data_IF_649310810140
#
_entry.id   IF_649310810140
#
_cell.length_a   1.000
_cell.length_b   1.000
_cell.length_c   1.000
_cell.angle_alpha   90.00
_cell.angle_beta   90.00
_cell.angle_gamma   90.00
#
_symmetry.space_group_name_H-M   'P 1'
#
loop_
_entity.id
_entity.type
_entity.pdbx_description
1 polymer ?
#
# COMPACT_ATOMS: atom_id res chain seq x y z
N UNK A 1 -15.07 1.08 -3.72
CA UNK A 1 -15.26 0.33 -2.72
C UNK A 1 -13.96 0.65 -1.70
N UNK A 2 -13.67 1.11 -0.44
CA UNK A 2 -13.18 1.10 0.19
C UNK A 2 -12.91 -0.67 1.23
N UNK A 3 -11.58 -1.04 1.05
CA UNK A 3 -11.05 -2.05 1.95
C UNK A 3 -10.42 -1.93 3.20
N UNK A 4 -10.47 -2.49 4.32
CA UNK A 4 -9.63 -2.71 5.01
C UNK A 4 -9.07 -4.16 6.15
N UNK A 5 -8.02 -4.35 6.57
CA UNK A 5 -7.94 -5.54 7.72
C UNK A 5 -7.56 -4.78 8.84
N UNK A 6 -8.49 -5.44 9.47
CA UNK A 6 -9.09 -4.93 10.91
C UNK A 6 -8.99 -6.40 11.78
N UNK A 7 -9.24 -5.72 13.35
CA UNK A 7 -8.67 -6.91 14.23
C UNK A 7 -9.95 -6.03 15.41
N UNK A 8 -11.04 -6.62 16.13
CA UNK A 8 -11.57 -6.83 16.92
C UNK A 8 -11.14 -7.54 17.96
N UNK A 9 -11.97 -7.34 19.37
CA UNK A 9 -11.81 -8.26 20.59
C UNK A 9 -11.64 -9.59 20.67
N UNK A 10 -11.96 -10.24 19.62
CA UNK A 10 -11.37 -11.97 19.55
C UNK A 10 -10.16 -11.77 18.85
N UNK A 11 -9.34 -10.88 18.17
CA UNK A 11 -7.34 -11.11 18.03
C UNK A 11 -7.31 -11.41 16.90
N UNK A 12 -8.31 -11.87 15.94
CA UNK A 12 -8.10 -12.44 14.17
C UNK A 12 -7.99 -11.39 13.76
N UNK A 13 -7.44 -10.97 12.70
CA UNK A 13 -7.69 -10.50 11.18
C UNK A 13 -8.38 -10.90 10.63
N UNK A 14 -9.38 -9.54 10.72
CA UNK A 14 -10.51 -10.00 9.07
C UNK A 14 -10.75 -9.10 8.06
N UNK A 15 -11.38 -9.14 6.86
CA UNK A 15 -11.06 -8.28 6.25
C UNK A 15 -12.98 -7.50 6.09
N UNK A 16 -12.77 -6.10 5.92
CA UNK A 16 -14.27 -5.34 6.29
C UNK A 16 -14.05 -4.03 5.17
N UNK A 17 -15.32 -3.67 5.07
CA UNK A 17 -15.90 -2.54 3.78
C UNK A 17 -15.95 -1.82 4.64
N UNK A 18 -15.38 -0.82 4.15
CA UNK A 18 -15.18 0.97 5.38
C UNK A 18 -16.60 1.36 4.49
N UNK A 19 -17.23 1.74 4.90
CA UNK A 19 -18.82 2.57 4.73
C UNK A 19 -18.90 3.99 5.41
N UNK A 20 -20.00 4.67 5.37
CA UNK A 20 -19.91 5.80 5.66
C UNK A 20 -19.06 6.86 6.14
N UNK A 21 -18.68 7.26 5.13
CA UNK A 21 -17.77 8.17 5.34
C UNK A 21 -16.57 8.14 6.09
N UNK A 22 -15.82 6.86 6.12
CA UNK A 22 -14.90 6.04 6.81
C UNK A 22 -14.92 6.29 8.32
N UNK A 23 -16.24 5.85 8.73
CA UNK A 23 -17.00 5.59 9.80
C UNK A 23 -17.44 4.49 10.81
N UNK A 24 -17.62 3.72 9.26
CA UNK A 24 -18.60 2.32 9.89
C UNK A 24 -17.43 1.50 8.77
N UNK A 25 -17.54 0.25 9.59
CA UNK A 25 -16.80 -0.72 9.01
C UNK A 25 -17.98 -2.51 8.87
N UNK A 26 -18.26 -3.10 7.77
CA UNK A 26 -18.82 -3.95 7.28
C UNK A 26 -17.78 -4.99 7.86
N UNK A 27 -17.95 -6.03 8.74
CA UNK A 27 -17.33 -7.38 8.50
C UNK A 27 -18.04 -8.24 7.28
N UNK A 28 -17.43 -8.56 6.93
CA UNK A 28 -18.03 -8.73 5.27
C UNK A 28 -17.82 -10.63 5.30
N UNK A 29 -16.98 -11.27 6.09
CA UNK A 29 -17.33 -12.66 6.12
C UNK A 29 -18.24 -12.71 7.47
N UNK A 30 -18.51 -12.18 8.29
CA UNK A 30 -19.74 -12.53 9.03
C UNK A 30 -20.98 -11.56 8.25
N UNK A 31 -21.29 -11.12 7.92
CA UNK A 31 -22.11 -11.01 6.97
C UNK A 31 -22.76 -11.59 5.89
N UNK A 32 -21.70 -12.55 5.31
CA UNK A 32 -21.82 -13.98 4.50
C UNK A 32 -22.36 -14.58 5.34
N UNK A 33 -21.73 -15.02 6.11
CA UNK A 33 -22.28 -15.91 6.87
C UNK A 33 -23.85 -16.33 7.97
N UNK A 34 -24.11 -14.76 7.52
CA UNK A 34 -25.56 -14.29 8.89
C UNK A 34 -26.58 -14.73 7.78
N UNK A 35 -25.96 -14.31 6.42
CA UNK A 35 -26.80 -14.54 5.07
C UNK A 35 -27.01 -15.82 4.50
N UNK A 36 -25.64 -16.71 4.57
CA UNK A 36 -26.04 -18.10 3.79
C UNK A 36 -25.81 -19.22 4.55
N UNK A 37 -25.12 -18.73 6.24
CA UNK A 37 -25.07 -20.19 6.61
C UNK A 37 -23.45 -20.67 6.52
N UNK A 38 -22.85 -20.16 5.54
CA UNK A 38 -21.39 -20.59 5.42
C UNK A 38 -20.39 -19.87 5.46
N UNK A 39 -19.21 -20.12 5.47
CA UNK A 39 -17.98 -19.11 5.33
C UNK A 39 -17.66 -19.17 3.82
N UNK A 40 -16.93 -18.06 3.06
CA UNK A 40 -16.69 -17.79 1.97
C UNK A 40 -14.86 -17.84 1.68
N UNK A 41 -14.25 -19.09 1.44
CA UNK A 41 -12.53 -18.13 1.81
C UNK A 41 -12.09 -17.08 0.92
N UNK A 42 -12.64 -17.20 -0.05
CA UNK A 42 -12.45 -15.09 -0.55
C UNK A 42 -12.60 -14.42 0.28
N UNK A 43 -13.20 -14.28 1.38
CA UNK A 43 -13.62 -13.43 2.45
C UNK A 43 -13.22 -13.21 3.78
N UNK A 44 -12.17 -14.15 3.85
CA UNK A 44 -11.36 -13.90 4.94
C UNK A 44 -9.79 -13.57 4.85
N UNK A 45 -9.95 -12.92 3.89
CA UNK A 45 -8.54 -11.57 4.16
C UNK A 45 -8.47 -11.07 2.85
N UNK A 46 -7.90 -9.70 2.68
CA UNK A 46 -7.52 -8.67 1.57
C UNK A 46 -6.75 -9.72 0.84
N UNK A 47 -5.96 -10.38 1.01
CA UNK A 47 -4.94 -11.24 -0.23
C UNK A 47 -6.24 -12.29 -0.29
N UNK A 48 -6.64 -13.03 -0.01
CA UNK A 48 -8.09 -14.32 -0.55
C UNK A 48 -9.01 -13.33 -0.96
N UNK A 49 -9.36 -12.20 -1.25
CA UNK A 49 -10.23 -11.42 -1.92
C UNK A 49 -9.92 -10.84 -2.92
N UNK A 50 -8.65 -10.16 -3.03
CA UNK A 50 -7.47 -9.44 -4.52
C UNK A 50 -7.94 -10.94 -5.48
N UNK A 51 -7.10 -12.44 -4.67
CA UNK A 51 -6.91 -13.86 -5.59
C UNK A 51 -8.72 -13.83 -6.14
N UNK A 52 -9.96 -13.63 -5.21
CA UNK A 52 -11.12 -14.13 -6.05
C UNK A 52 -11.31 -13.17 -7.02
N UNK A 53 -10.57 -12.48 -7.20
CA UNK A 53 -11.15 -11.54 -8.19
C UNK A 53 -12.00 -10.83 -8.61
N UNK A 54 -12.62 -10.61 -9.98
CA UNK A 54 -14.03 -10.18 -10.18
C UNK A 54 -15.31 -10.77 -9.47
N UNK A 55 -15.26 -11.62 -8.98
CA UNK A 55 -16.37 -12.50 -8.20
C UNK A 55 -16.28 -12.29 -7.22
N UNK A 56 -15.23 -11.96 -6.29
CA UNK A 56 -15.22 -11.66 -4.64
C UNK A 56 -15.74 -10.03 -5.10
N UNK A 57 -15.00 -9.05 -5.90
CA UNK A 57 -15.48 -7.95 -6.15
C UNK A 57 -16.95 -7.75 -6.18
N UNK A 58 -17.54 -8.34 -7.05
CA UNK A 58 -18.80 -7.82 -7.27
C UNK A 58 -19.76 -8.32 -5.95
N UNK A 59 -19.43 -9.86 -5.50
CA UNK A 59 -19.88 -10.13 -4.18
C UNK A 59 -19.62 -8.57 -2.83
N UNK A 60 -18.55 -8.53 -2.58
CA UNK A 60 -18.28 -7.43 -2.28
C UNK A 60 -19.28 -6.10 -2.11
N UNK A 61 -19.38 -5.92 -3.08
CA UNK A 61 -20.36 -4.65 -3.52
C UNK A 61 -21.24 -4.38 -3.22
N UNK A 62 -21.80 -5.88 -3.66
CA UNK A 62 -23.53 -6.43 -3.48
C UNK A 62 -23.72 -6.07 -1.89
N UNK A 63 -22.80 -6.97 -0.82
CA UNK A 63 -22.78 -6.91 0.37
C UNK A 63 -22.86 -5.65 1.16
N UNK A 64 -22.38 -4.76 0.41
CA UNK A 64 -22.12 -3.00 0.99
C UNK A 64 -23.16 -2.50 0.62
N UNK A 65 -24.21 -2.53 -0.09
CA UNK A 65 -25.47 -2.42 -0.71
C UNK A 65 -26.41 -2.96 0.65
N UNK A 66 -26.76 -3.84 0.95
CA UNK A 66 -27.56 -4.53 1.69
C UNK A 66 -26.87 -5.45 2.87
N UNK A 67 -25.77 -3.97 3.40
CA UNK A 67 -24.63 -4.53 4.86
C UNK A 67 -26.30 -4.78 5.77
N UNK A 68 -26.20 -5.84 6.51
CA UNK A 68 -26.90 -5.91 8.07
C UNK A 68 -26.09 -5.21 9.10
N UNK A 69 -26.82 -4.62 9.89
CA UNK A 69 -26.24 -3.33 10.78
C UNK A 69 -25.77 -4.36 11.90
N UNK A 70 -25.63 -5.61 12.10
CA UNK A 70 -25.46 -6.69 12.93
C UNK A 70 -24.27 -6.90 12.86
N UNK A 71 -23.21 -6.46 11.67
CA UNK A 71 -22.45 -6.72 11.23
C UNK A 71 -21.36 -5.38 10.91
N UNK A 72 -21.87 -4.64 11.33
CA UNK A 72 -21.53 -3.21 11.13
C UNK A 72 -20.82 -2.96 12.19
N UNK A 73 -19.48 -2.10 12.50
CA UNK A 73 -19.12 -2.05 13.62
C UNK A 73 -18.07 -0.29 13.28
N UNK A 74 -18.41 0.53 14.27
CA UNK A 74 -17.40 1.99 13.64
C UNK A 74 -15.91 1.54 14.32
N UNK A 75 -15.59 2.02 13.10
CA UNK A 75 -13.94 2.07 13.17
C UNK A 75 -13.25 2.50 14.17
N UNK A 76 -13.72 3.50 14.65
CA UNK A 76 -13.00 3.68 16.89
C UNK A 76 -13.01 2.75 17.26
N UNK A 77 -13.90 1.86 17.22
CA UNK A 77 -13.61 0.35 18.16
C UNK A 77 -12.78 -0.91 17.78
N UNK A 78 -12.64 -0.44 16.68
CA UNK A 78 -11.30 -1.65 16.11
C UNK A 78 -10.10 -1.44 15.69
N UNK A 79 -9.21 -2.15 16.03
CA UNK A 79 -7.62 -2.02 15.61
C UNK A 79 -7.59 -2.09 14.14
N UNK A 80 -7.35 -0.97 13.33
CA UNK A 80 -6.85 -1.52 12.26
C UNK A 80 -5.53 -1.41 11.46
N UNK A 81 -5.51 -2.81 10.81
CA UNK A 81 -4.12 -3.60 10.94
C UNK A 81 -3.40 -2.91 9.33
N UNK A 82 -2.20 -3.65 8.70
CA UNK A 82 -1.46 -3.50 7.84
C UNK A 82 -2.67 -4.56 6.34
N UNK A 83 -2.86 -3.30 5.44
CA UNK A 83 -4.30 -4.13 4.85
C UNK A 83 -3.53 -5.41 4.32
N UNK A 84 -2.48 -5.91 4.05
CA UNK A 84 -1.50 -7.04 3.62
C UNK A 84 -0.23 -7.55 4.40
N UNK A 85 -0.70 -7.92 5.82
CA UNK A 85 0.77 -8.74 6.66
C UNK A 85 1.49 -8.92 5.75
N UNK A 86 1.48 -9.87 4.67
CA UNK A 86 1.90 -11.04 4.64
C UNK A 86 2.24 -10.71 2.92
N UNK A 87 2.58 -9.31 2.22
CA UNK A 87 2.40 -9.34 0.90
C UNK A 87 3.23 -10.25 0.05
N UNK A 88 2.88 -10.68 -0.81
CA UNK A 88 3.47 -11.72 -2.09
C UNK A 88 4.55 -10.75 -2.56
N UNK A 89 4.46 -9.81 -2.92
CA UNK A 89 5.63 -8.81 -2.92
C UNK A 89 5.56 -7.31 -2.46
N UNK A 90 6.49 -6.63 -2.25
CA UNK A 90 7.00 -4.74 -2.11
C UNK A 90 7.81 -4.50 -3.09
N UNK A 91 7.37 -3.73 -3.33
CA UNK A 91 7.97 -1.93 -4.51
C UNK A 91 7.90 -1.16 -3.37
N UNK A 92 9.24 -0.44 -3.79
CA UNK A 92 9.26 0.83 -3.46
C UNK A 92 9.99 1.27 -4.51
N UNK A 93 9.12 2.39 -5.50
CA UNK A 93 9.04 3.02 -6.38
C UNK A 93 9.75 4.20 -6.36
N UNK A 94 10.65 4.87 -6.94
CA UNK A 94 11.33 5.35 -7.56
C UNK A 94 11.17 7.10 -8.17
N UNK A 95 9.49 7.21 -7.85
CA UNK A 95 8.48 8.18 -8.87
C UNK A 95 8.72 9.84 -8.95
N UNK A 96 9.27 10.22 -7.79
CA UNK A 96 9.43 11.53 -7.63
C UNK A 96 10.91 12.02 -7.63
N UNK A 97 10.69 12.73 -9.32
CA UNK A 97 12.00 13.41 -9.81
C UNK A 97 12.75 14.23 -8.64
N UNK A 98 12.17 15.12 -7.76
CA UNK A 98 12.71 16.12 -7.41
C UNK A 98 13.49 15.52 -6.18
N UNK A 99 13.19 14.13 -5.49
CA UNK A 99 13.83 13.59 -4.61
C UNK A 99 14.89 13.12 -4.95
N UNK A 100 14.96 12.65 -5.94
CA UNK A 100 16.20 12.40 -7.00
C UNK A 100 17.02 13.40 -7.34
N UNK A 101 17.26 13.98 -7.66
CA UNK A 101 17.48 15.51 -7.97
C UNK A 101 18.17 15.67 -6.08
N UNK A 102 17.43 16.10 -5.43
CA UNK A 102 18.08 16.41 -4.77
C UNK A 102 18.78 15.22 -3.42
N UNK A 103 18.95 14.18 -3.78
CA UNK A 103 19.81 13.13 -3.24
C UNK A 103 20.89 12.75 -4.29
N UNK A 104 20.72 13.31 -5.47
CA UNK A 104 21.91 13.25 -6.43
C UNK A 104 22.36 14.62 -5.91
N UNK A 105 22.34 16.10 -5.52
CA UNK A 105 23.11 17.06 -5.00
C UNK A 105 23.70 16.63 -4.27
N UNK A 106 22.97 16.06 -2.84
CA UNK A 106 24.01 15.63 -1.49
C UNK A 106 24.78 14.41 -1.85
N UNK A 107 24.59 13.62 -2.47
CA UNK A 107 26.42 12.61 -2.96
C UNK A 107 27.06 13.44 -3.81
N UNK A 108 27.07 14.42 -4.49
CA UNK A 108 27.86 14.83 -5.32
C UNK A 108 28.58 15.96 -4.07
N UNK A 109 27.76 16.52 -3.40
CA UNK A 109 28.92 17.09 -2.28
C UNK A 109 29.05 16.46 -1.76
N UNK A 110 28.67 15.54 -1.28
CA UNK A 110 29.76 14.57 -0.42
C UNK A 110 30.68 13.66 -0.74
N UNK A 111 30.70 13.61 -1.87
CA UNK A 111 32.05 12.99 -2.94
C UNK A 111 33.09 14.23 -2.78
N UNK A 112 32.70 15.35 -3.44
CA UNK A 112 33.20 16.51 -3.56
C UNK A 112 33.97 16.79 -2.52
N UNK A 113 33.45 16.51 -1.30
CA UNK A 113 33.95 16.83 0.11
C UNK A 113 35.24 16.39 1.13
N UNK A 114 35.19 15.06 0.15
CA UNK A 114 36.41 13.91 0.29
C UNK A 114 37.07 14.02 -0.69
N UNK A 115 37.59 15.23 -1.74
CA UNK A 115 38.59 15.90 -2.47
C UNK A 115 39.63 16.85 -1.81
N UNK A 116 40.88 16.58 -2.26
CA UNK A 116 41.27 18.04 -1.59
C UNK A 116 40.79 19.66 -1.66
N UNK A 117 40.24 19.51 -3.30
CA UNK A 117 39.67 20.54 -3.64
C UNK A 117 37.90 20.99 -3.54
N UNK A 118 37.10 21.17 -2.22
CA UNK A 118 35.99 20.45 -3.02
C UNK A 118 34.78 21.22 -3.77
N UNK A 119 35.33 22.55 -4.18
CA UNK A 119 34.91 23.81 -4.73
C UNK A 119 35.16 22.91 -6.06
N UNK A 120 36.32 23.15 -6.68
CA UNK A 120 36.82 22.60 -8.11
C UNK A 120 35.85 20.93 -8.25
N UNK A 121 36.31 19.97 -7.10
CA UNK A 121 35.51 18.95 -7.79
C UNK A 121 33.99 18.61 -7.81
N UNK A 122 33.29 19.75 -7.28
CA UNK A 122 31.89 19.92 -7.41
C UNK A 122 31.78 20.23 -8.67
N UNK A 123 32.40 21.13 -9.22
CA UNK A 123 31.85 21.71 -10.62
C UNK A 123 32.80 20.75 -11.48
N UNK A 124 34.05 20.02 -11.81
CA UNK A 124 34.16 18.71 -12.48
C UNK A 124 33.09 17.30 -12.46
N UNK A 125 32.03 17.60 -11.20
CA UNK A 125 31.37 16.62 -11.06
C UNK A 125 30.08 16.74 -11.71
N UNK A 126 29.50 18.14 -11.68
CA UNK A 126 28.41 18.50 -12.37
C UNK A 126 29.01 18.97 -13.75
N UNK A 127 29.88 18.56 -14.32
CA UNK A 127 30.55 18.93 -16.05
C UNK A 127 30.77 17.45 -16.75
N UNK A 128 30.94 16.58 -15.21
CA UNK A 128 31.03 15.20 -16.06
C UNK A 128 29.48 14.52 -16.00
N UNK A 129 28.45 15.20 -15.46
CA UNK A 129 27.01 14.50 -15.53
C UNK A 129 26.85 13.43 -14.17
N UNK A 130 28.08 13.20 -13.32
CA UNK A 130 28.25 12.46 -12.32
C UNK A 130 27.07 12.85 -11.03
N UNK A 131 26.16 12.10 -11.12
CA UNK A 131 24.87 11.25 -10.19
C UNK A 131 23.52 12.36 -10.96
N UNK A 132 23.79 12.32 -12.33
CA UNK A 132 22.38 12.75 -13.28
C UNK A 132 21.20 11.36 -13.21
N UNK A 133 20.28 11.66 -13.19
CA UNK A 133 19.00 10.92 -13.67
C UNK A 133 19.09 10.36 -14.85
N UNK A 134 19.41 9.28 -14.83
CA UNK A 134 19.43 8.75 -15.94
C UNK A 134 18.57 8.37 -17.36
N UNK A 135 18.34 8.49 -18.53
CA UNK A 135 17.23 8.45 -19.23
C UNK A 135 16.46 7.63 -19.54
N UNK A 136 16.58 6.23 -18.61
CA UNK A 136 16.00 5.19 -18.69
C UNK A 136 14.60 5.09 -17.62
N UNK A 137 15.00 6.18 -16.70
CA UNK A 137 14.01 6.99 -15.53
C UNK A 137 12.75 7.47 -16.17
N UNK A 138 12.66 8.21 -17.15
CA UNK A 138 11.96 8.80 -17.38
C UNK A 138 10.71 8.06 -18.46
N UNK A 139 11.21 7.20 -19.23
CA UNK A 139 11.01 6.26 -19.85
C UNK A 139 9.97 4.62 -19.35
N UNK A 140 10.46 4.23 -18.20
CA UNK A 140 10.18 3.50 -17.38
C UNK A 140 10.01 3.34 -16.16
N UNK A 141 9.21 2.23 -15.27
CA UNK A 141 9.17 2.56 -13.64
C UNK A 141 10.46 1.96 -13.44
N UNK A 142 10.85 2.44 -11.86
CA UNK A 142 12.15 2.30 -11.38
C UNK A 142 11.67 2.52 -9.85
N UNK A 143 12.10 0.67 -9.82
CA UNK A 143 11.74 0.36 -8.37
C UNK A 143 12.90 -0.44 -7.34
N UNK A 144 12.83 -0.54 -6.26
CA UNK A 144 13.30 -1.72 -5.83
C UNK A 144 12.32 -2.88 -5.58
N UNK A 145 13.17 -3.96 -5.37
CA UNK A 145 12.34 -5.13 -5.03
C UNK A 145 12.58 -5.59 -4.05
N UNK A 146 11.95 -5.84 -2.93
CA UNK A 146 11.81 -6.17 -1.58
C UNK A 146 10.72 -7.27 -1.36
N UNK A 147 11.36 -8.41 -0.43
CA UNK A 147 10.70 -9.54 -0.45
C UNK A 147 10.63 -9.50 0.76
#
# INVERSE_FOLDING_TARGET
MKLATFRNSDDRDRLGIVLSNDRKLLDIQAAHELETGATNPALFSLQAFIEGGEKALALGREMAEEASETCITPIADVTLRTPLPRPPQIRDCLCFEEHLINAYNVLRKVKADAEPDPAIALKEFEAKGLFRIPEVWYQQPIYYKAN
#
